data_IF_000314283703
#
_entry.id   IF_000314283703
#
_cell.length_a   1.000
_cell.length_b   1.000
_cell.length_c   1.000
_cell.angle_alpha   90.00
_cell.angle_beta   90.00
_cell.angle_gamma   90.00
#
_symmetry.space_group_name_H-M   'P 1'
#
loop_
_entity.id
_entity.type
_entity.pdbx_description
1 polymer ?
#
# COMPACT_ATOMS: atom_id res chain seq x y z
N UNK A 1 4.61 25.81 -7.41
CA UNK A 1 4.28 25.07 -6.23
C UNK A 1 2.75 23.48 -6.75
N UNK A 2 3.55 23.10 -7.76
CA UNK A 2 2.28 22.18 -8.72
C UNK A 2 3.47 20.96 -9.01
N UNK A 3 3.28 20.16 -7.89
CA UNK A 3 3.95 18.16 -8.53
C UNK A 3 3.02 17.80 -8.55
N UNK A 4 3.09 17.95 -10.04
CA UNK A 4 1.72 17.94 -11.11
C UNK A 4 1.71 16.34 -10.83
N UNK A 5 0.24 16.09 -10.79
CA UNK A 5 -0.14 14.83 -11.29
C UNK A 5 0.44 13.74 -11.66
N UNK A 6 0.76 12.74 -10.82
CA UNK A 6 1.02 11.70 -11.05
C UNK A 6 -0.10 11.17 -11.48
N UNK A 7 -0.55 11.12 -12.89
CA UNK A 7 -1.21 10.86 -13.60
C UNK A 7 -0.74 8.98 -13.91
N UNK A 8 -1.50 7.76 -13.49
CA UNK A 8 -1.21 6.39 -14.50
C UNK A 8 -0.10 5.58 -13.86
N UNK A 9 -0.84 4.77 -13.23
CA UNK A 9 -0.22 3.62 -13.19
C UNK A 9 -1.96 2.62 -12.81
N UNK A 10 -2.79 2.35 -13.26
CA UNK A 10 -4.05 1.37 -13.63
C UNK A 10 -3.27 0.29 -14.33
N UNK A 11 -3.53 -0.70 -13.70
CA UNK A 11 -3.42 -2.11 -14.55
C UNK A 11 -2.10 -3.13 -14.51
N UNK A 12 -1.71 -3.16 -14.15
CA UNK A 12 -1.15 -4.80 -13.60
C UNK A 12 -0.84 -5.25 -12.60
N UNK A 13 -1.63 -6.01 -11.43
CA UNK A 13 -1.77 -7.16 -11.52
C UNK A 13 -3.31 -7.99 -10.93
N UNK A 14 -3.71 -8.07 -11.90
CA UNK A 14 -4.73 -9.33 -12.54
C UNK A 14 -4.34 -10.62 -12.57
N UNK A 15 -3.84 -11.27 -11.44
CA UNK A 15 -3.99 -12.63 -11.43
C UNK A 15 -2.81 -13.08 -10.40
N UNK A 16 -3.11 -13.56 -9.26
CA UNK A 16 -2.58 -14.63 -8.36
C UNK A 16 -1.28 -13.91 -7.95
N UNK A 17 -0.88 -13.01 -7.35
CA UNK A 17 -0.04 -12.69 -6.59
C UNK A 17 -0.95 -12.47 -5.12
N UNK A 18 -0.52 -13.75 -4.34
CA UNK A 18 -1.35 -13.80 -3.17
C UNK A 18 -1.06 -12.89 -2.02
N UNK A 19 0.48 -12.05 -2.19
CA UNK A 19 0.62 -11.09 -1.11
C UNK A 19 0.97 -9.48 -1.94
N UNK A 20 0.76 -8.57 -1.36
CA UNK A 20 1.47 -7.22 -1.92
C UNK A 20 2.71 -7.13 -1.62
N UNK A 21 3.45 -7.05 -2.74
CA UNK A 21 4.67 -6.06 -2.93
C UNK A 21 4.71 -5.01 -1.83
N UNK A 22 6.78 -4.72 -1.69
CA UNK A 22 6.80 -3.46 -1.08
C UNK A 22 6.04 -2.22 -2.14
N UNK A 23 6.19 -2.29 -3.59
CA UNK A 23 6.14 -1.30 -4.13
C UNK A 23 4.79 -1.20 -4.76
N UNK A 24 3.75 -2.62 -4.39
CA UNK A 24 2.64 -2.04 -4.58
C UNK A 24 1.84 -1.18 -3.57
N UNK A 25 2.36 -1.69 -2.20
CA UNK A 25 1.98 -0.84 -0.29
C UNK A 25 2.57 0.55 -1.09
N UNK A 26 3.82 0.58 -1.09
CA UNK A 26 3.95 1.88 -1.47
C UNK A 26 2.89 2.85 -3.05
N UNK A 27 2.74 1.94 -3.67
CA UNK A 27 1.67 3.05 -4.35
C UNK A 27 0.14 2.87 -4.42
N UNK A 28 -0.28 1.87 -3.31
CA UNK A 28 -1.20 1.91 -2.71
C UNK A 28 -2.06 3.09 -1.56
N UNK A 29 -0.20 3.08 -0.98
CA UNK A 29 -0.83 4.48 -0.01
C UNK A 29 -0.55 6.16 -0.53
N UNK A 30 0.52 6.24 -1.77
CA UNK A 30 0.58 7.14 -2.43
C UNK A 30 -0.62 7.76 -3.31
N UNK A 31 -1.80 6.56 -3.94
CA UNK A 31 -2.85 6.51 -4.12
C UNK A 31 -3.77 7.82 -3.36
N UNK A 32 -3.58 7.22 -2.20
CA UNK A 32 -4.72 8.23 -1.18
C UNK A 32 -3.74 8.95 -0.80
N UNK A 33 -2.61 9.49 -1.14
CA UNK A 33 -1.88 10.62 -0.78
C UNK A 33 -1.28 10.66 0.88
N UNK A 34 -1.11 9.63 1.55
CA UNK A 34 -1.17 9.41 2.39
C UNK A 34 0.67 9.38 3.00
N UNK A 35 1.60 10.14 4.09
CA UNK A 35 2.43 9.39 4.73
C UNK A 35 2.46 8.60 5.19
N UNK A 36 3.66 7.74 5.43
CA UNK A 36 4.11 6.33 5.84
C UNK A 36 3.38 6.26 7.52
N UNK A 37 3.38 7.48 8.31
CA UNK A 37 2.65 8.04 9.94
C UNK A 37 1.17 7.56 9.37
N UNK A 38 0.17 7.95 8.36
CA UNK A 38 -0.67 8.54 8.36
C UNK A 38 -1.52 7.25 7.66
N UNK A 39 -0.77 6.43 7.03
CA UNK A 39 -1.55 4.69 6.21
C UNK A 39 -0.81 3.82 7.43
N UNK A 40 0.03 4.03 8.48
CA UNK A 40 -0.45 3.03 9.52
C UNK A 40 -1.39 3.28 10.71
N UNK A 41 -1.74 4.77 10.64
CA UNK A 41 -2.76 5.17 11.73
C UNK A 41 -3.94 4.97 11.08
N UNK A 42 -4.23 4.85 9.66
CA UNK A 42 -5.74 4.30 9.09
C UNK A 42 -5.60 2.81 9.26
N UNK A 43 -4.51 2.17 8.67
CA UNK A 43 -4.88 0.85 9.00
C UNK A 43 -4.68 0.37 10.48
N UNK A 44 -4.77 0.74 11.71
CA UNK A 44 -4.42 0.91 13.10
C UNK A 44 -2.98 -0.12 12.98
N UNK A 45 -1.81 0.36 11.93
CA UNK A 45 -0.52 -0.38 12.40
C UNK A 45 0.36 0.69 13.23
N UNK A 46 1.59 0.36 13.38
CA UNK A 46 2.89 0.66 13.38
C UNK A 46 3.21 1.46 12.45
N UNK A 47 3.84 2.46 12.30
CA UNK A 47 4.85 3.11 11.43
C UNK A 47 5.79 2.34 11.16
N UNK A 48 6.45 1.39 12.15
CA UNK A 48 7.61 0.39 11.18
C UNK A 48 7.12 -0.88 10.64
N UNK A 49 5.65 -1.06 10.88
CA UNK A 49 5.03 -2.45 10.28
C UNK A 49 5.26 -1.76 9.03
N UNK A 50 4.63 -0.48 8.58
CA UNK A 50 4.53 0.19 6.98
C UNK A 50 6.01 -0.44 6.56
N UNK A 51 7.14 0.70 6.80
CA UNK A 51 7.96 0.92 6.83
C UNK A 51 8.43 -0.15 6.60
N UNK A 52 8.93 -1.30 7.44
CA UNK A 52 9.28 -2.52 6.84
C UNK A 52 8.53 -3.48 5.62
N UNK A 53 7.30 -2.97 5.51
CA UNK A 53 6.39 -3.76 3.77
C UNK A 53 7.14 -3.06 3.24
N UNK A 54 7.29 -1.58 3.07
CA UNK A 54 7.76 -0.68 1.98
C UNK A 54 8.97 -0.91 1.68
N UNK A 55 10.01 -1.40 2.77
CA UNK A 55 11.67 -2.01 2.56
C UNK A 55 11.87 -3.49 2.01
N UNK A 56 10.49 -4.25 1.81
CA UNK A 56 10.55 -5.50 1.31
C UNK A 56 9.97 -6.52 1.88
N UNK A 57 9.62 -6.57 3.08
CA UNK A 57 9.39 -7.71 4.15
C UNK A 57 7.90 -7.97 3.77
N UNK A 58 7.59 -9.21 3.71
CA UNK A 58 6.27 -9.98 3.08
C UNK A 58 5.50 -9.31 4.62
N UNK A 59 4.12 -9.15 4.12
CA UNK A 59 2.97 -8.82 4.63
C UNK A 59 2.51 -10.05 5.80
N UNK A 60 1.91 -10.27 7.30
CA UNK A 60 1.31 -11.28 7.53
C UNK A 60 0.24 -11.93 7.06
N UNK A 61 -0.68 -12.62 6.72
CA UNK A 61 -1.92 -13.18 6.18
C UNK A 61 -2.94 -11.98 6.63
N UNK A 62 -3.20 -11.75 7.68
CA UNK A 62 -3.96 -10.78 8.04
C UNK A 62 -3.63 -9.30 7.63
N UNK A 63 -2.36 -9.46 7.86
CA UNK A 63 -1.88 -7.52 7.19
C UNK A 63 -2.28 -7.56 5.73
N UNK A 64 -2.23 -8.58 5.42
CA UNK A 64 -2.16 -8.99 4.06
C UNK A 64 -3.83 -8.30 3.26
N UNK A 65 -4.91 -9.56 3.71
CA UNK A 65 -6.23 -9.04 3.62
C UNK A 65 -6.71 -7.88 3.69
N UNK A 66 -5.96 -6.98 4.88
CA UNK A 66 -6.76 -5.65 5.21
C UNK A 66 -5.79 -4.76 4.19
N UNK A 67 -4.68 -5.27 3.35
CA UNK A 67 -4.26 -4.75 2.03
C UNK A 67 -4.97 -4.20 0.69
N UNK A 68 -5.97 -6.05 0.71
CA UNK A 68 -6.95 -6.52 -0.40
C UNK A 68 -7.75 -5.76 -0.15
N UNK A 69 -8.50 -5.47 1.07
CA UNK A 69 -9.77 -5.05 1.78
C UNK A 69 -10.12 -3.54 1.51
N UNK A 70 -8.31 -2.76 1.16
CA UNK A 70 -8.50 -1.73 0.91
C UNK A 70 -8.36 -1.59 0.03
N UNK A 71 -7.62 -2.11 -1.33
CA UNK A 71 -7.58 -2.05 -2.60
C UNK A 71 -9.00 -1.90 -3.04
N UNK A 72 -10.03 -3.15 -3.26
CA UNK A 72 -11.19 -3.30 -3.25
C UNK A 72 -12.15 -1.68 -2.99
N UNK A 73 -11.85 -0.88 -1.93
CA UNK A 73 -12.61 -0.02 -1.73
C UNK A 73 -12.19 1.10 -2.69
N UNK A 74 -10.84 1.13 -3.20
CA UNK A 74 -10.46 2.37 -3.93
C UNK A 74 -10.98 1.90 -5.44
#
# INVERSE_FOLDING_TARGET
MDDAAIEQTFAVCRGRHDYFSSQDIVTLRKQINLTQSEFADMLGWNLTTVVSYEAGALPSEANNAVLHALQDKL
#
